data_IF_788646065766
#
_entry.id   IF_788646065766
#
_cell.length_a   1.000
_cell.length_b   1.000
_cell.length_c   1.000
_cell.angle_alpha   90.00
_cell.angle_beta   90.00
_cell.angle_gamma   90.00
#
_symmetry.space_group_name_H-M   'P 1'
#
loop_
_entity.id
_entity.type
_entity.pdbx_description
1 polymer ?
#
# COMPACT_ATOMS: atom_id res chain seq x y z
N UNK A 1 18.99 -1.98 0.87
CA UNK A 1 20.00 -1.40 -0.49
C UNK A 1 18.82 -2.61 -1.47
N UNK A 2 19.46 -3.75 -2.08
CA UNK A 2 19.38 -4.53 -2.74
C UNK A 2 17.03 -4.78 -2.42
N UNK A 3 16.53 -5.10 -1.46
CA UNK A 3 15.35 -4.82 -1.28
C UNK A 3 14.57 -3.85 -1.21
N UNK A 4 15.46 -2.65 -0.77
CA UNK A 4 14.44 -1.29 -1.25
C UNK A 4 14.34 -1.30 -3.18
N UNK A 5 15.18 -2.08 -3.79
CA UNK A 5 14.74 -1.87 -5.19
C UNK A 5 14.07 -3.36 -6.06
N UNK A 6 13.28 -3.68 -5.11
CA UNK A 6 12.47 -5.05 -5.09
C UNK A 6 13.32 -6.00 -5.45
N UNK A 7 14.87 -6.55 -5.26
CA UNK A 7 15.50 -7.56 -5.56
C UNK A 7 15.96 -8.18 -3.93
N UNK A 8 14.51 -9.18 -3.66
CA UNK A 8 14.58 -9.62 -2.10
C UNK A 8 15.54 -10.64 -2.22
N UNK A 9 15.78 -11.70 -3.42
CA UNK A 9 16.44 -12.93 -3.54
C UNK A 9 18.46 -12.28 -3.28
N UNK A 10 18.61 -11.44 -4.10
CA UNK A 10 19.67 -10.89 -3.76
C UNK A 10 20.09 -9.95 -2.40
N UNK A 11 18.74 -9.80 -1.38
CA UNK A 11 19.37 -9.63 -0.28
C UNK A 11 19.09 -11.07 0.67
N UNK A 12 18.73 -11.80 0.20
CA UNK A 12 18.74 -12.85 0.84
C UNK A 12 20.29 -13.98 0.78
N UNK A 13 20.87 -13.75 -0.46
CA UNK A 13 22.07 -14.16 -0.33
C UNK A 13 23.13 -13.42 0.27
N UNK A 14 23.23 -11.95 0.13
CA UNK A 14 24.26 -11.16 0.68
C UNK A 14 24.00 -11.55 2.21
N UNK A 15 22.78 -11.71 3.13
CA UNK A 15 22.53 -11.99 4.43
C UNK A 15 23.34 -13.50 4.91
N UNK A 16 23.06 -14.14 3.67
CA UNK A 16 23.26 -15.65 4.00
C UNK A 16 24.98 -15.25 4.05
N UNK A 17 25.70 -14.55 3.43
CA UNK A 17 27.20 -14.78 3.20
C UNK A 17 27.49 -14.14 4.33
N UNK A 18 27.25 -13.33 5.49
CA UNK A 18 27.53 -12.46 6.85
C UNK A 18 27.67 -14.12 7.64
N UNK A 19 28.92 -14.07 8.36
CA UNK A 19 29.44 -15.03 9.65
C UNK A 19 28.58 -14.85 10.53
N UNK A 20 28.45 -13.47 11.08
CA UNK A 20 27.79 -13.16 12.38
C UNK A 20 27.07 -11.53 12.25
N UNK A 21 25.81 -12.04 12.36
CA UNK A 21 24.74 -10.43 11.59
C UNK A 21 24.27 -9.92 12.82
N UNK A 22 24.57 -8.88 13.20
CA UNK A 22 24.24 -7.81 14.39
C UNK A 22 22.72 -7.50 14.25
N UNK A 23 22.24 -7.37 15.03
CA UNK A 23 20.81 -7.01 15.36
C UNK A 23 19.85 -5.98 14.17
N UNK A 24 20.69 -4.73 13.68
CA UNK A 24 20.31 -3.67 12.64
C UNK A 24 20.36 -4.76 11.52
N UNK A 25 21.38 -5.99 11.07
CA UNK A 25 21.70 -6.68 10.03
C UNK A 25 19.98 -8.13 9.97
N UNK A 26 19.74 -8.40 11.31
CA UNK A 26 18.87 -9.13 11.52
C UNK A 26 17.24 -8.28 11.47
N UNK A 27 17.44 -7.04 11.92
CA UNK A 27 15.76 -6.16 11.73
C UNK A 27 16.08 -6.00 10.05
N UNK A 28 16.98 -5.76 9.83
CA UNK A 28 16.88 -4.86 8.62
C UNK A 28 16.11 -6.37 7.59
N UNK A 29 16.88 -7.28 7.56
CA UNK A 29 15.98 -8.80 6.26
C UNK A 29 14.67 -9.08 7.37
N UNK A 30 14.75 -9.31 8.16
CA UNK A 30 13.03 -9.21 8.68
C UNK A 30 12.00 -7.95 7.81
N UNK A 31 12.32 -7.23 7.80
CA UNK A 31 11.52 -5.98 7.12
C UNK A 31 12.03 -5.89 5.33
N UNK A 32 12.79 -6.82 5.09
CA UNK A 32 12.54 -6.85 3.50
C UNK A 32 11.65 -7.68 2.91
N UNK A 33 11.66 -8.87 4.30
CA UNK A 33 10.85 -9.92 4.11
C UNK A 33 9.19 -9.15 4.10
N UNK A 34 9.25 -8.56 4.73
CA UNK A 34 7.94 -7.32 5.19
C UNK A 34 7.29 -6.75 4.31
N UNK A 35 8.42 -5.90 3.49
CA UNK A 35 7.99 -4.81 2.72
C UNK A 35 7.48 -5.84 1.52
N UNK A 36 7.94 -6.93 1.11
CA UNK A 36 7.69 -7.80 -0.06
C UNK A 36 6.48 -8.95 -0.05
N UNK A 37 5.82 -8.61 1.14
CA UNK A 37 4.60 -9.86 1.44
C UNK A 37 5.07 -11.13 2.01
N UNK A 38 6.23 -10.96 2.70
CA UNK A 38 6.48 -12.56 2.76
C UNK A 38 7.06 -12.68 4.38
N UNK A 39 5.34 -12.40 4.95
CA UNK A 39 5.51 -12.58 6.77
C UNK A 39 5.75 -13.57 7.69
N UNK A 40 5.39 -14.67 6.75
CA UNK A 40 6.04 -16.04 7.50
C UNK A 40 7.26 -16.22 7.36
N UNK A 41 7.89 -15.62 6.10
CA UNK A 41 9.56 -15.85 6.87
C UNK A 41 10.39 -14.94 7.63
N UNK A 42 9.28 -13.92 7.58
CA UNK A 42 9.67 -12.47 8.40
C UNK A 42 9.70 -13.56 9.69
N UNK A 43 8.71 -13.48 9.91
CA UNK A 43 8.44 -14.57 11.69
C UNK A 43 9.59 -15.22 11.65
N UNK A 44 9.73 -16.27 10.71
CA UNK A 44 10.69 -17.26 10.84
C UNK A 44 12.43 -16.42 11.03
N UNK A 45 12.35 -15.66 10.30
CA UNK A 45 14.05 -14.88 11.52
C UNK A 45 13.48 -14.30 12.01
N UNK A 46 12.83 -14.19 13.28
CA UNK A 46 12.74 -13.51 14.25
C UNK A 46 13.07 -14.84 15.27
N UNK A 47 12.39 -15.83 14.67
CA UNK A 47 12.58 -16.96 15.93
C UNK A 47 14.29 -17.51 15.21
N UNK A 48 14.89 -17.41 14.49
CA UNK A 48 16.32 -17.30 14.43
C UNK A 48 17.12 -16.80 15.00
N UNK A 49 16.43 -15.31 15.10
CA UNK A 49 17.49 -14.53 15.61
C UNK A 49 17.35 -14.56 17.63
N UNK A 50 16.28 -14.75 17.83
CA UNK A 50 16.09 -15.48 19.46
C UNK A 50 17.45 -16.78 19.46
N UNK A 51 17.52 -17.80 18.46
CA UNK A 51 18.38 -18.73 18.67
C UNK A 51 19.82 -18.36 18.51
N UNK A 52 19.99 -17.68 18.11
CA UNK A 52 21.28 -16.83 17.60
C UNK A 52 21.08 -15.98 19.14
N UNK A 53 20.86 -15.61 19.88
CA UNK A 53 20.51 -14.84 20.92
C UNK A 53 20.91 -13.57 21.10
N UNK A 54 20.27 -12.91 19.87
CA UNK A 54 20.42 -11.71 18.84
C UNK A 54 18.88 -11.12 19.91
N UNK A 55 19.25 -10.21 20.54
CA UNK A 55 17.52 -9.85 21.78
C UNK A 55 17.27 -8.66 20.73
N UNK A 56 16.23 -8.64 20.40
CA UNK A 56 14.81 -8.03 19.71
C UNK A 56 14.83 -6.88 20.92
N UNK A 57 14.33 -5.42 19.31
CA UNK A 57 14.25 -4.06 20.64
C UNK A 57 12.69 -3.69 19.93
N UNK A 58 12.09 -2.28 20.23
CA UNK A 58 11.43 -2.06 19.47
C UNK A 58 11.59 -2.09 17.83
N UNK A 59 12.20 -1.85 17.60
CA UNK A 59 12.32 -1.60 15.74
C UNK A 59 11.96 -3.20 15.02
N UNK A 60 12.92 -3.81 15.84
CA UNK A 60 12.05 -5.65 15.23
C UNK A 60 10.81 -5.91 15.76
N UNK A 61 10.30 -5.66 16.82
CA UNK A 61 8.75 -5.77 16.84
C UNK A 61 7.98 -5.14 15.88
N UNK A 62 8.17 -3.44 15.54
CA UNK A 62 7.23 -2.85 14.57
C UNK A 62 7.89 -3.13 13.00
N UNK A 63 8.41 -3.77 12.53
CA UNK A 63 8.41 -4.36 11.56
C UNK A 63 8.15 -6.15 11.57
N UNK A 64 8.38 -6.66 12.49
CA UNK A 64 7.47 -7.98 12.68
C UNK A 64 5.86 -7.20 12.56
N UNK A 65 5.40 -6.59 13.19
CA UNK A 65 4.20 -5.91 12.78
C UNK A 65 3.83 -5.38 11.70
N UNK A 66 4.20 -5.07 10.74
CA UNK A 66 4.31 -4.20 9.93
C UNK A 66 4.06 -5.67 8.82
N UNK A 67 5.13 -6.72 9.14
CA UNK A 67 5.48 -7.52 8.39
C UNK A 67 3.98 -9.13 8.41
N UNK A 68 3.45 -8.50 9.45
CA UNK A 68 1.51 -9.54 9.63
C UNK A 68 0.94 -8.47 9.21
N UNK A 69 0.86 -7.26 8.89
CA UNK A 69 -0.04 -6.85 8.49
C UNK A 69 -0.14 -6.78 7.10
N UNK A 70 0.97 -6.57 6.34
CA UNK A 70 0.91 -6.73 4.82
C UNK A 70 1.17 -8.57 4.35
N UNK A 71 0.67 -9.71 5.13
CA UNK A 71 0.76 -10.70 5.15
C UNK A 71 -0.42 -11.62 5.56
N UNK A 72 -1.81 -10.98 6.35
CA UNK A 72 -2.95 -11.16 6.74
C UNK A 72 -2.82 -12.11 7.92
N UNK A 73 -1.60 -12.00 8.45
CA UNK A 73 -1.01 -12.27 9.52
C UNK A 73 -1.85 -12.43 11.06
N UNK A 74 -3.12 -12.23 11.73
CA UNK A 74 -3.47 -11.33 12.05
C UNK A 74 -3.29 -12.22 13.73
N UNK A 75 -3.45 -13.48 13.59
CA UNK A 75 -3.22 -14.08 15.19
C UNK A 75 -1.69 -14.25 16.39
N UNK A 76 -0.86 -14.22 14.33
CA UNK A 76 0.67 -13.78 14.89
C UNK A 76 0.64 -12.29 15.18
N UNK A 77 0.33 -11.49 14.37
CA UNK A 77 0.61 -9.86 14.84
C UNK A 77 0.27 -10.01 16.16
N UNK A 78 -1.16 -9.61 16.71
CA UNK A 78 -1.64 -10.08 17.69
C UNK A 78 -0.67 -11.12 19.01
N UNK A 79 0.02 -12.04 18.70
CA UNK A 79 0.88 -12.53 19.78
C UNK A 79 2.01 -11.91 19.58
N UNK A 80 2.51 -11.49 18.67
CA UNK A 80 4.01 -10.51 18.32
C UNK A 80 3.70 -9.65 19.33
N UNK A 81 2.62 -8.74 19.32
CA UNK A 81 2.31 -7.69 19.66
C UNK A 81 2.28 -7.45 22.02
N UNK A 82 1.81 -9.05 21.94
CA UNK A 82 1.69 -9.49 23.48
C UNK A 82 2.84 -9.61 23.88
N UNK A 83 4.20 -10.20 23.34
CA UNK A 83 5.59 -10.73 23.65
C UNK A 83 6.57 -9.42 23.56
N UNK A 84 6.19 -8.45 22.87
CA UNK A 84 6.57 -7.38 23.13
C UNK A 84 6.36 -6.74 24.27
N UNK A 85 5.95 -6.89 24.81
CA UNK A 85 5.03 -6.09 25.96
C UNK A 85 5.56 -7.30 27.01
N UNK A 86 5.23 -8.30 27.15
CA UNK A 86 4.74 -9.41 28.56
C UNK A 86 6.53 -10.38 28.53
N UNK A 87 7.24 -10.60 27.40
CA UNK A 87 8.24 -11.43 27.61
C UNK A 87 9.66 -10.19 27.62
N UNK A 88 9.49 -8.93 26.39
CA UNK A 88 10.43 -8.09 26.41
C UNK A 88 10.39 -6.59 27.23
N UNK A 89 9.09 -6.52 28.03
CA UNK A 89 9.17 -5.23 28.54
C UNK A 89 9.39 -4.06 27.87
N UNK A 90 8.48 -4.38 26.90
CA UNK A 90 8.92 -2.83 25.36
C UNK A 90 7.44 -2.45 25.40
N UNK A 91 7.47 -0.78 25.68
CA UNK A 91 6.34 -0.20 25.96
C UNK A 91 5.65 -0.16 24.66
N UNK A 92 4.62 -0.54 24.21
CA UNK A 92 4.32 -0.21 22.78
C UNK A 92 4.44 1.24 22.24
N UNK A 93 5.36 1.54 21.11
CA UNK A 93 5.43 3.10 20.88
C UNK A 93 4.16 3.43 19.71
N UNK A 94 3.32 4.37 19.35
CA UNK A 94 2.64 4.82 18.29
C UNK A 94 2.39 4.05 17.36
N UNK A 95 3.85 3.56 16.74
CA UNK A 95 3.90 2.96 15.51
C UNK A 95 3.45 1.56 15.61
N UNK A 96 3.83 0.84 16.22
CA UNK A 96 3.53 -0.47 16.87
C UNK A 96 1.44 -0.44 16.82
N UNK A 97 1.25 0.22 17.50
CA UNK A 97 -0.52 0.30 17.51
C UNK A 97 -0.95 0.61 15.77
N UNK A 98 -0.10 1.58 14.98
CA UNK A 98 -0.54 1.84 13.68
C UNK A 98 -0.59 0.15 12.94
N UNK A 99 0.51 -0.65 12.83
CA UNK A 99 1.06 -1.94 11.99
C UNK A 99 -0.48 -2.72 12.68
N UNK A 100 -0.60 -3.06 14.19
CA UNK A 100 -1.53 -3.54 14.73
C UNK A 100 -3.21 -3.31 14.25
N UNK A 101 -3.26 -1.77 14.42
CA UNK A 101 -4.93 -1.45 13.86
C UNK A 101 -4.87 -1.26 12.32
N UNK A 102 -3.62 -1.10 11.30
CA UNK A 102 -3.80 -1.70 10.08
C UNK A 102 -4.18 -3.22 9.71
N UNK A 103 -3.41 -4.03 10.56
CA UNK A 103 -3.75 -5.47 9.75
C UNK A 103 -5.31 -5.97 10.69
N UNK A 104 -5.48 -5.45 11.84
CA UNK A 104 -7.14 -5.46 12.52
C UNK A 104 -8.03 -5.08 11.17
N UNK A 105 -7.53 -3.78 10.88
CA UNK A 105 -8.81 -3.40 9.40
C UNK A 105 -8.50 -3.68 8.46
N UNK A 106 -7.75 -4.15 7.96
CA UNK A 106 -7.72 -4.97 6.66
C UNK A 106 -8.32 -6.14 6.29
N UNK A 107 -8.05 -6.81 7.85
CA UNK A 107 -8.72 -8.46 7.98
C UNK A 107 -10.30 -7.92 8.46
N UNK A 108 -10.97 -6.77 8.15
CA UNK A 108 -12.16 -6.63 8.94
C UNK A 108 -12.28 -6.75 10.18
N UNK A 109 -11.76 -6.33 11.35
CA UNK A 109 -11.61 -6.79 12.74
C UNK A 109 -11.67 -4.99 13.39
N UNK A 110 -12.56 -4.55 12.56
CA UNK A 110 -12.83 -2.81 12.87
C UNK A 110 -13.26 -2.44 14.32
N UNK A 111 -13.92 -3.33 15.01
CA UNK A 111 -14.18 -2.71 16.47
C UNK A 111 -13.21 -3.41 17.52
N UNK A 112 -12.26 -4.52 17.68
CA UNK A 112 -10.97 -4.77 17.48
C UNK A 112 -9.98 -3.70 17.29
N UNK A 113 -9.68 -3.27 16.19
CA UNK A 113 -9.19 -2.42 15.65
C UNK A 113 -9.60 -1.01 16.51
N UNK A 114 -10.75 -0.12 16.76
CA UNK A 114 -11.36 0.88 17.65
C UNK A 114 -11.10 0.49 18.97
N UNK A 115 -10.79 -0.62 19.51
CA UNK A 115 -10.89 -0.83 21.16
C UNK A 115 -9.29 -0.80 21.28
N UNK A 116 -8.36 -1.14 20.30
CA UNK A 116 -6.76 -1.49 20.32
C UNK A 116 -6.65 -0.13 20.37
N UNK A 117 -7.50 0.98 19.63
CA UNK A 117 -6.96 2.63 19.46
C UNK A 117 -7.10 2.87 20.84
N UNK A 118 -8.01 2.72 21.82
CA UNK A 118 -8.78 3.66 22.85
C UNK A 118 -7.47 2.42 24.14
N UNK A 119 -6.62 1.81 23.83
CA UNK A 119 -5.95 1.28 25.23
C UNK A 119 -4.45 2.05 25.33
N UNK A 120 -4.65 2.85 23.75
CA UNK A 120 -3.57 3.84 23.98
C UNK A 120 -3.17 5.03 25.32
N UNK A 121 -2.64 4.60 26.05
CA UNK A 121 -1.99 5.95 27.09
C UNK A 121 -1.98 7.25 26.38
N UNK A 122 -1.15 7.58 25.83
CA UNK A 122 -0.95 8.98 24.55
C UNK A 122 -2.23 9.26 24.03
N UNK A 123 -2.97 8.30 23.42
CA UNK A 123 -4.21 8.16 22.86
C UNK A 123 -3.62 8.18 21.73
N UNK A 124 -4.91 7.90 20.94
CA UNK A 124 -4.82 7.58 19.00
C UNK A 124 -4.27 9.56 18.76
N UNK A 125 -3.29 8.77 17.41
CA UNK A 125 -2.69 9.94 16.86
C UNK A 125 -3.37 9.70 15.10
N UNK A 126 -3.41 10.95 14.55
CA UNK A 126 -3.47 11.02 13.39
C UNK A 126 -3.80 10.24 12.27
N UNK A 127 -2.71 9.11 12.28
CA UNK A 127 -2.24 8.10 10.94
C UNK A 127 -2.68 7.34 12.01
N UNK A 128 -3.32 6.83 13.19
CA UNK A 128 -4.03 5.67 13.70
C UNK A 128 -5.78 5.85 13.27
N UNK A 129 -6.10 6.97 13.15
CA UNK A 129 -7.85 7.09 12.71
C UNK A 129 -7.84 7.01 11.44
N UNK A 130 -6.61 7.84 10.34
CA UNK A 130 -6.45 7.67 9.02
C UNK A 130 -6.12 5.74 9.11
N UNK A 131 -6.10 4.84 9.36
CA UNK A 131 -5.53 3.25 9.25
C UNK A 131 -7.19 3.24 9.62
N UNK A 132 -8.12 3.56 10.62
CA UNK A 132 -9.69 3.06 10.80
C UNK A 132 -10.18 3.42 9.55
N UNK A 133 -10.41 4.61 9.70
CA UNK A 133 -11.04 5.44 8.86
C UNK A 133 -11.06 4.89 7.18
N UNK A 134 -9.85 4.10 6.62
CA UNK A 134 -9.59 3.72 5.19
C UNK A 134 -9.91 2.33 5.54
N UNK A 135 -9.70 1.67 6.34
CA UNK A 135 -10.16 0.23 6.55
C UNK A 135 -11.98 0.01 6.87
N UNK A 136 -12.76 1.23 7.31
CA UNK A 136 -14.03 1.15 7.49
C UNK A 136 -14.82 1.73 6.27
N UNK A 137 -14.02 2.50 5.49
CA UNK A 137 -14.55 3.02 3.92
C UNK A 137 -14.14 1.72 3.14
N UNK A 138 -13.10 0.94 3.60
CA UNK A 138 -13.40 -0.41 2.79
C UNK A 138 -14.18 -1.72 2.97
N UNK A 139 -14.64 -1.58 4.14
CA UNK A 139 -15.79 -2.63 4.64
C UNK A 139 -17.00 -1.61 4.55
N UNK A 140 -16.86 -0.96 4.35
CA UNK A 140 -18.53 -0.31 4.61
C UNK A 140 -19.54 0.01 5.53
N UNK A 141 -18.10 0.23 6.75
CA UNK A 141 -18.48 0.51 7.99
C UNK A 141 -19.16 1.74 8.43
N UNK A 142 -20.23 2.08 8.12
CA UNK A 142 -20.39 3.58 8.31
C UNK A 142 -20.05 3.84 9.56
N UNK A 143 -20.72 3.71 10.65
CA UNK A 143 -20.57 3.90 12.22
C UNK A 143 -19.01 4.35 12.68
N UNK A 144 -18.48 3.64 12.53
CA UNK A 144 -16.55 3.32 13.00
C UNK A 144 -15.86 4.75 11.91
N UNK A 145 -16.59 5.01 10.73
CA UNK A 145 -15.88 5.49 9.64
C UNK A 145 -16.80 6.91 10.07
N UNK A 146 -17.78 7.21 10.55
CA UNK A 146 -18.17 8.51 10.97
C UNK A 146 -17.15 8.89 11.92
N UNK A 147 -16.98 8.19 13.04
CA UNK A 147 -16.40 7.80 14.40
C UNK A 147 -15.05 9.08 13.96
N UNK A 148 -14.27 8.37 13.35
CA UNK A 148 -12.54 7.96 12.68
C UNK A 148 -13.01 9.12 11.95
N UNK A 149 -13.59 10.04 11.26
CA UNK A 149 -13.64 10.97 10.25
C UNK A 149 -13.68 12.16 11.21
N UNK A 150 -14.56 12.37 12.46
CA UNK A 150 -14.69 13.19 13.24
C UNK A 150 -13.30 13.38 14.20
N UNK A 151 -12.93 12.60 14.41
CA UNK A 151 -11.88 12.38 14.80
C UNK A 151 -10.72 12.67 14.52
N UNK A 152 -10.42 12.69 13.29
CA UNK A 152 -9.10 12.72 12.53
C UNK A 152 -10.01 14.69 12.35
N UNK A 153 -10.52 15.23 11.98
CA UNK A 153 -10.80 16.71 11.76
C UNK A 153 -10.59 17.57 13.32
N UNK A 154 -11.06 16.85 14.29
CA UNK A 154 -10.85 17.22 15.30
C UNK A 154 -9.08 17.52 15.57
N UNK A 155 -8.03 16.90 15.67
CA UNK A 155 -7.11 16.80 15.75
C UNK A 155 -6.27 17.99 14.39
N UNK A 156 -7.26 18.79 13.86
CA UNK A 156 -6.87 19.52 13.07
C UNK A 156 -5.06 19.53 12.59
N UNK A 157 -5.50 18.24 11.40
CA UNK A 157 -3.88 17.35 11.13
C UNK A 157 -3.24 18.58 9.61
N UNK A 158 -2.28 18.50 10.17
CA UNK A 158 -1.06 19.13 8.77
C UNK A 158 -1.05 18.37 7.27
N UNK A 159 -1.84 17.25 7.29
CA UNK A 159 -1.56 16.31 5.85
C UNK A 159 -2.56 16.86 5.12
N UNK A 160 -2.33 17.50 3.85
CA UNK A 160 -3.81 17.15 3.10
C UNK A 160 -4.22 15.91 2.31
N UNK A 161 -3.53 14.95 2.68
CA UNK A 161 -3.75 13.05 2.41
C UNK A 161 -5.09 13.00 3.37
N UNK A 162 -4.96 13.03 4.71
CA UNK A 162 -6.15 13.28 6.03
C UNK A 162 -7.35 13.90 5.72
N UNK A 163 -7.46 15.17 5.29
CA UNK A 163 -8.79 15.27 4.55
C UNK A 163 -9.31 15.38 3.06
N UNK A 164 -7.89 14.76 2.61
CA UNK A 164 -8.74 14.05 1.43
C UNK A 164 -9.19 13.11 1.55
N UNK A 165 -8.47 11.83 2.60
CA UNK A 165 -9.16 10.52 3.39
C UNK A 165 -10.91 10.66 4.07
N UNK A 166 -10.88 11.89 4.48
CA UNK A 166 -12.47 12.05 5.15
C UNK A 166 -13.26 12.50 3.76
N UNK A 167 -12.74 13.35 3.14
CA UNK A 167 -14.04 13.85 2.09
C UNK A 167 -13.95 12.82 1.35
N UNK A 168 -12.98 11.69 0.76
CA UNK A 168 -13.74 10.55 -0.13
C UNK A 168 -14.44 9.68 0.78
N UNK A 169 -14.26 9.56 1.94
CA UNK A 169 -15.30 8.88 2.82
C UNK A 169 -16.69 9.50 3.02
N UNK A 170 -16.88 10.60 2.99
CA UNK A 170 -18.19 11.26 3.02
C UNK A 170 -18.77 11.05 1.66
N UNK A 171 -17.96 11.20 0.60
CA UNK A 171 -18.13 10.92 -0.93
C UNK A 171 -18.86 9.82 -1.44
N UNK A 172 -17.81 8.55 -0.49
CA UNK A 172 -18.91 7.28 -1.00
C UNK A 172 -19.90 7.05 0.09
N UNK A 173 -20.48 7.80 0.75
CA UNK A 173 -21.79 7.95 1.61
C UNK A 173 -22.61 9.02 0.86
N UNK A 174 -22.52 9.65 -0.16
CA UNK A 174 -23.63 10.83 -0.84
C UNK A 174 -23.37 11.70 0.20
N UNK A 175 -22.77 11.87 1.32
CA UNK A 175 -22.61 13.15 2.01
C UNK A 175 -22.09 14.48 1.76
N UNK A 176 -22.69 14.97 0.36
CA UNK A 176 -21.90 15.99 -0.33
C UNK A 176 -21.83 17.19 0.07
N UNK A 177 -22.38 17.74 1.36
CA UNK A 177 -22.22 18.85 2.13
C UNK A 177 -20.98 18.28 2.86
N UNK A 178 -20.82 17.33 3.62
CA UNK A 178 -19.72 17.32 4.43
C UNK A 178 -18.39 17.35 3.42
N UNK A 179 -18.37 16.85 2.06
CA UNK A 179 -17.26 16.62 1.17
C UNK A 179 -17.03 18.59 0.95
N UNK A 180 -17.88 18.97 0.87
CA UNK A 180 -17.40 20.37 0.08
C UNK A 180 -16.67 21.49 1.51
N UNK A 181 -17.52 21.15 2.89
CA UNK A 181 -16.89 21.86 4.33
C UNK A 181 -15.36 21.05 4.34
N UNK A 182 -15.22 20.01 4.34
CA UNK A 182 -13.61 19.46 4.30
C UNK A 182 -12.89 20.03 3.66
N UNK A 183 -13.41 19.98 2.80
CA UNK A 183 -12.18 20.94 1.06
C UNK A 183 -12.52 22.27 1.02
N UNK A 184 -13.57 22.97 1.91
CA UNK A 184 -13.39 24.37 1.99
C UNK A 184 -12.22 24.52 3.01
N UNK A 185 -12.45 23.35 4.48
CA UNK A 185 -11.39 23.90 4.87
C UNK A 185 -9.80 23.47 4.44
N UNK A 186 -9.54 22.82 3.65
CA UNK A 186 -8.28 22.47 3.51
C UNK A 186 -8.25 23.60 2.89
N UNK A 187 -8.32 24.46 1.95
CA UNK A 187 -8.57 25.18 0.51
C UNK A 187 -7.69 26.53 1.67
N UNK A 188 -8.91 26.89 3.01
CA UNK A 188 -9.01 27.81 3.56
C UNK A 188 -7.43 27.38 4.98
N UNK A 189 -6.54 26.27 5.11
CA UNK A 189 -5.52 26.22 5.75
C UNK A 189 -4.35 26.09 4.13
N UNK A 190 -4.63 27.07 3.25
CA UNK A 190 -3.65 26.97 1.77
C UNK A 190 -3.18 25.63 1.61
N UNK A 191 -3.69 24.32 1.70
CA UNK A 191 -3.05 23.12 1.85
C UNK A 191 -3.49 22.75 0.07
N UNK A 192 -2.32 22.57 -0.36
CA UNK A 192 -2.37 21.73 -1.65
C UNK A 192 -2.55 20.23 -1.23
N UNK A 193 -3.06 19.00 -2.37
CA UNK A 193 -2.55 17.79 -2.43
C UNK A 193 -1.19 17.87 -3.45
N UNK A 194 -0.31 16.76 -3.33
CA UNK A 194 0.55 16.34 -4.40
C UNK A 194 -0.24 15.61 -4.91
N UNK A 195 0.30 15.73 -6.69
CA UNK A 195 -0.52 14.84 -7.51
C UNK A 195 -0.23 13.61 -7.54
N UNK A 196 -0.70 12.43 -7.56
CA UNK A 196 -0.65 10.69 -7.88
C UNK A 196 0.36 11.00 -9.16
N UNK A 197 1.88 10.11 -8.74
CA UNK A 197 2.92 9.80 -9.67
C UNK A 197 3.07 8.59 -9.60
N UNK A 198 3.56 7.82 -10.98
CA UNK A 198 4.24 6.66 -11.15
C UNK A 198 5.24 7.16 -12.09
N UNK A 199 6.53 6.04 -11.74
CA UNK A 199 8.05 6.28 -12.48
C UNK A 199 8.62 4.88 -12.98
N UNK A 200 9.09 4.84 -13.67
CA UNK A 200 10.06 3.90 -14.21
C UNK A 200 11.51 3.97 -14.37
N UNK A 201 12.27 3.63 -14.34
CA UNK A 201 13.71 3.69 -15.12
C UNK A 201 14.02 3.03 -15.81
N UNK A 202 14.93 3.39 -17.36
CA UNK A 202 14.68 2.61 -18.08
C UNK A 202 16.11 3.47 -18.85
N UNK A 203 17.46 2.21 -18.97
CA UNK A 203 18.38 3.27 -19.78
C UNK A 203 19.16 4.61 -18.94
N UNK A 204 18.98 3.80 -17.53
CA UNK A 204 19.61 5.60 -17.00
C UNK A 204 18.78 6.70 -16.84
N UNK A 205 17.64 6.61 -17.17
CA UNK A 205 16.48 8.02 -17.35
C UNK A 205 15.62 7.15 -16.54
N UNK A 206 14.61 8.55 -16.03
CA UNK A 206 13.53 8.24 -14.74
C UNK A 206 12.66 8.98 -16.10
N UNK A 207 11.55 7.93 -16.05
CA UNK A 207 10.23 8.29 -16.65
C UNK A 207 9.21 8.49 -15.87
N UNK A 208 8.53 9.84 -15.59
CA UNK A 208 7.47 9.92 -14.66
C UNK A 208 6.16 10.21 -15.48
N UNK A 209 5.35 9.81 -15.18
CA UNK A 209 3.76 10.20 -15.53
C UNK A 209 2.69 10.00 -14.59
N UNK A 210 1.77 11.37 -14.56
CA UNK A 210 0.80 11.42 -13.88
C UNK A 210 -0.55 10.73 -14.02
N UNK A 211 -1.75 10.76 -13.10
CA UNK A 211 -2.88 10.86 -13.48
C UNK A 211 -3.37 11.30 -15.02
N UNK A 212 -3.78 10.64 -16.41
CA UNK A 212 -4.07 11.13 -17.83
C UNK A 212 -2.70 11.92 -18.81
N UNK A 213 -1.37 11.76 -18.15
CA UNK A 213 -0.26 12.32 -18.55
C UNK A 213 -0.35 12.33 -19.97
N UNK A 214 -0.08 13.45 -20.73
CA UNK A 214 -0.03 13.54 -22.03
C UNK A 214 1.17 14.13 -22.76
N UNK A 215 1.91 14.63 -21.73
CA UNK A 215 3.41 15.36 -21.83
C UNK A 215 4.86 14.28 -22.13
N UNK A 216 4.42 13.16 -22.46
CA UNK A 216 5.66 12.51 -22.83
C UNK A 216 5.64 12.09 -24.03
N UNK A 217 6.91 12.18 -24.79
CA UNK A 217 7.55 12.50 -26.11
C UNK A 217 6.33 10.95 -27.40
N UNK A 218 5.96 10.37 -25.79
CA UNK A 218 5.87 8.65 -27.01
C UNK A 218 4.22 8.57 -26.42
N UNK A 219 3.42 9.33 -26.15
CA UNK A 219 2.24 9.74 -25.66
C UNK A 219 1.19 8.63 -26.58
N UNK A 220 1.13 9.22 -27.82
CA UNK A 220 -0.01 8.28 -28.30
C UNK A 220 0.50 7.17 -28.86
N UNK A 221 2.23 6.52 -29.00
CA UNK A 221 2.19 4.73 -28.52
C UNK A 221 1.62 4.41 -27.47
N UNK A 222 1.85 4.86 -26.26
CA UNK A 222 1.80 4.94 -24.68
C UNK A 222 0.41 4.45 -24.42
N UNK A 223 -0.73 5.40 -24.94
CA UNK A 223 -2.39 5.22 -25.24
C UNK A 223 -2.66 3.88 -26.06
N UNK A 224 -1.92 4.09 -27.26
CA UNK A 224 -2.43 2.82 -28.03
C UNK A 224 -2.17 1.42 -27.64
N UNK A 225 -0.89 1.27 -26.77
CA UNK A 225 -0.50 0.06 -25.98
C UNK A 225 -1.24 0.13 -25.38
N UNK A 226 -1.83 0.78 -24.35
CA UNK A 226 -2.80 0.06 -23.16
C UNK A 226 -3.87 0.22 -23.34
N UNK A 227 -4.53 0.82 -24.63
CA UNK A 227 -5.96 0.41 -25.02
C UNK A 227 -5.90 -0.92 -25.67
N UNK A 228 -5.02 -1.11 -26.81
CA UNK A 228 -4.54 -2.61 -26.72
C UNK A 228 -4.52 -4.14 -25.51
N UNK A 229 -3.58 -3.11 -24.52
CA UNK A 229 -3.34 -4.35 -23.36
C UNK A 229 -4.67 -4.23 -22.57
N UNK A 230 -5.49 -3.06 -22.25
CA UNK A 230 -7.50 -3.09 -21.97
C UNK A 230 -7.95 -4.35 -22.53
N UNK A 231 -7.94 -3.77 -24.01
CA UNK A 231 -9.10 -4.80 -24.64
C UNK A 231 -9.21 -6.14 -24.37
N UNK A 232 -7.50 -6.65 -24.31
CA UNK A 232 -6.91 -7.96 -24.13
C UNK A 232 -7.59 -7.97 -22.93
N UNK A 233 -7.58 -7.98 -21.95
CA UNK A 233 -7.49 -8.30 -20.75
C UNK A 233 -9.23 -8.48 -20.21
N UNK A 234 -10.03 -7.74 -21.05
CA UNK A 234 -11.71 -7.48 -21.08
C UNK A 234 -11.67 -9.08 -21.25
N UNK A 235 -11.12 -8.90 -22.67
CA UNK A 235 -11.96 -9.59 -23.66
C UNK A 235 -11.61 -11.30 -23.33
N UNK A 236 -10.61 -11.51 -22.96
CA UNK A 236 -9.64 -12.65 -22.41
C UNK A 236 -9.28 -12.65 -21.04
N UNK A 237 -9.13 -11.90 -20.51
CA UNK A 237 -8.81 -11.64 -19.04
C UNK A 237 -9.79 -11.80 -17.87
N UNK A 238 -11.27 -11.54 -18.39
CA UNK A 238 -12.23 -11.12 -17.78
C UNK A 238 -12.17 -9.91 -16.49
N UNK A 239 -11.32 -8.76 -17.35
CA UNK A 239 -11.02 -7.36 -16.16
C UNK A 239 -11.89 -7.21 -16.56
N UNK A 240 -13.10 -6.50 -15.33
CA UNK A 240 -13.92 -5.18 -15.82
C UNK A 240 -13.45 -4.26 -14.72
N UNK A 241 -13.95 -3.17 -15.02
CA UNK A 241 -13.37 -1.96 -14.63
C UNK A 241 -13.80 -1.44 -12.97
N UNK A 242 -13.06 -1.71 -11.68
CA UNK A 242 -13.71 -0.91 -10.70
C UNK A 242 -14.17 0.19 -9.87
N UNK A 243 -15.31 0.57 -10.93
CA UNK A 243 -15.77 2.24 -10.83
C UNK A 243 -15.60 2.88 -9.23
N UNK A 244 -15.91 1.69 -8.16
CA UNK A 244 -16.34 2.25 -6.80
C UNK A 244 -14.91 2.65 -6.35
N UNK A 245 -13.67 2.55 -6.78
CA UNK A 245 -12.33 3.43 -6.93
C UNK A 245 -12.17 4.90 -7.59
N UNK A 246 -13.45 5.30 -8.23
CA UNK A 246 -13.13 6.64 -8.51
C UNK A 246 -14.65 7.35 -7.90
N UNK A 247 -14.09 7.80 -6.64
CA UNK A 247 -14.69 8.87 -5.65
C UNK A 247 -15.32 10.14 -6.31
N UNK A 248 -14.97 10.77 -7.31
CA UNK A 248 -15.31 12.20 -7.86
C UNK A 248 -17.31 11.31 -8.56
N UNK A 249 -17.73 12.45 -8.73
CA UNK A 249 -19.36 12.61 -8.98
C UNK A 249 -19.64 13.21 -10.40
N UNK A 250 -19.35 11.73 -10.85
CA UNK A 250 -18.95 12.03 -12.64
C UNK A 250 -19.65 10.75 -13.15
N UNK A 251 -20.68 10.55 -14.60
CA UNK A 251 -20.97 9.61 -14.64
C UNK A 251 -20.32 8.04 -14.79
N UNK A 252 -21.09 7.32 -14.71
CA UNK A 252 -20.03 5.68 -15.07
C UNK A 252 -19.56 5.35 -15.92
N UNK A 253 -19.32 6.06 -17.61
CA UNK A 253 -18.74 6.14 -18.19
C UNK A 253 -17.36 6.75 -17.89
N UNK A 254 -17.69 8.11 -17.35
CA UNK A 254 -15.98 9.08 -17.46
C UNK A 254 -15.65 8.11 -16.13
N UNK A 255 -16.31 7.15 -15.43
CA UNK A 255 -14.96 6.72 -14.05
C UNK A 255 -14.40 5.77 -14.55
N UNK A 256 -14.92 4.87 -15.79
CA UNK A 256 -14.22 4.34 -16.39
C UNK A 256 -12.85 4.53 -17.22
N UNK A 257 -13.36 5.92 -18.23
CA UNK A 257 -12.20 6.57 -18.28
C UNK A 257 -11.02 7.08 -17.74
N UNK A 258 -11.35 7.67 -16.11
CA UNK A 258 -10.75 7.85 -15.50
C UNK A 258 -9.59 6.99 -14.67
N UNK A 259 -10.59 5.81 -14.52
CA UNK A 259 -9.83 4.59 -14.56
C UNK A 259 -8.53 4.23 -15.20
N UNK A 260 -8.64 4.40 -16.39
CA UNK A 260 -7.76 3.69 -17.73
C UNK A 260 -6.33 5.12 -17.12
N UNK A 261 -6.78 6.21 -17.24
CA UNK A 261 -5.93 7.55 -16.69
C UNK A 261 -4.61 6.90 -15.92
N UNK A 262 -5.40 6.30 -15.19
CA UNK A 262 -4.33 6.33 -13.62
C UNK A 262 -2.47 5.95 -14.29
N UNK A 263 -1.68 6.51 -13.24
CA UNK A 263 -0.07 6.62 -13.65
C UNK A 263 0.28 5.17 -13.81
N UNK A 264 -0.05 4.45 -12.91
CA UNK A 264 0.65 3.26 -12.76
C UNK A 264 -0.02 2.49 -14.18
N UNK A 265 -0.69 2.82 -15.25
CA UNK A 265 -1.15 1.91 -16.13
C UNK A 265 -0.53 2.42 -17.38
N UNK A 266 -0.04 4.31 -17.28
CA UNK A 266 0.56 4.90 -18.79
C UNK A 266 1.95 4.16 -18.24
N UNK A 267 3.14 4.17 -17.12
CA UNK A 267 3.75 3.95 -16.63
C UNK A 267 4.17 1.95 -17.46
N UNK A 268 3.37 0.93 -17.36
CA UNK A 268 3.29 0.20 -17.62
C UNK A 268 3.58 -0.24 -19.13
N UNK A 269 2.27 0.50 -19.64
CA UNK A 269 2.44 0.16 -21.03
C UNK A 269 3.39 1.16 -21.76
N UNK A 270 3.98 2.04 -21.43
CA UNK A 270 5.14 2.51 -21.72
C UNK A 270 6.65 1.78 -21.60
N UNK A 271 6.96 1.36 -20.25
CA UNK A 271 7.53 0.18 -20.22
C UNK A 271 7.55 -1.18 -20.98
N UNK A 272 5.97 -1.44 -21.62
CA UNK A 272 5.83 -2.76 -22.45
C UNK A 272 6.22 -2.50 -24.19
N UNK A 273 6.58 -1.09 -24.43
CA UNK A 273 7.01 -0.74 -25.50
C UNK A 273 8.43 -0.02 -25.65
N UNK A 274 9.06 -0.36 -24.79
CA UNK A 274 10.34 -0.30 -24.78
C UNK A 274 11.33 -0.89 -24.34
N UNK A 275 11.17 -2.24 -23.36
CA UNK A 275 11.72 -3.47 -22.97
C UNK A 275 11.17 -4.73 -23.44
N UNK A 276 12.43 -5.86 -23.80
CA UNK A 276 12.44 -6.90 -23.93
C UNK A 276 10.98 -7.88 -23.13
N UNK A 277 10.60 -8.71 -23.72
CA UNK A 277 9.26 -9.49 -23.66
C UNK A 277 9.16 -9.86 -22.17
N UNK A 278 10.58 -10.54 -21.75
CA UNK A 278 10.84 -10.98 -20.49
C UNK A 278 11.28 -10.42 -19.50
N UNK A 279 11.98 -8.81 -19.61
CA UNK A 279 12.70 -8.16 -18.46
C UNK A 279 11.41 -7.85 -17.67
N UNK A 280 11.68 -7.87 -16.43
CA UNK A 280 10.96 -7.75 -14.86
C UNK A 280 10.42 -5.57 -15.29
N UNK A 281 9.09 -5.54 -15.61
CA UNK A 281 9.06 -4.43 -15.46
C UNK A 281 9.45 -3.69 -13.44
N UNK A 282 9.45 -2.69 -13.15
CA UNK A 282 9.33 -2.42 -12.07
C UNK A 282 8.86 -0.47 -12.38
N UNK A 283 7.51 -0.51 -11.69
CA UNK A 283 6.92 0.74 -11.10
C UNK A 283 7.51 1.17 -9.76
N UNK A 284 7.29 2.61 -9.96
CA UNK A 284 7.13 3.05 -8.41
C UNK A 284 6.72 4.11 -8.17
N UNK A 285 5.35 3.89 -7.17
CA UNK A 285 4.50 5.35 -6.90
C UNK A 285 4.60 5.95 -5.76
N UNK A 286 3.88 6.59 -5.98
CA UNK A 286 4.44 7.98 -4.36
C UNK A 286 3.11 7.78 -3.65
N UNK A 287 2.13 6.96 -3.99
CA UNK A 287 0.63 6.59 -3.40
C UNK A 287 0.62 5.13 -2.79
N UNK A 288 -0.14 4.76 -2.70
CA UNK A 288 -1.17 3.27 -2.35
C UNK A 288 -1.80 3.32 -3.95
N UNK A 289 -1.49 2.42 -4.48
CA UNK A 289 -1.85 1.44 -5.32
C UNK A 289 -3.42 1.12 -5.54
N UNK A 290 -4.20 1.81 -6.62
CA UNK A 290 -5.64 1.30 -6.36
C UNK A 290 -6.08 0.09 -6.46
N UNK A 291 -7.33 -0.34 -5.46
CA UNK A 291 -7.46 -1.88 -5.88
C UNK A 291 -7.79 -2.30 -7.61
N UNK A 292 -8.27 -1.29 -7.87
CA UNK A 292 -9.03 -1.34 -10.01
C UNK A 292 -7.22 -2.08 -10.35
N UNK A 293 -6.29 -0.64 -10.41
CA UNK A 293 -5.02 -1.15 -10.93
C UNK A 293 -4.40 -2.21 -10.65
N UNK A 294 -4.28 -2.89 -9.41
CA UNK A 294 -3.99 -3.64 -8.34
C UNK A 294 -4.46 -5.16 -8.89
N UNK A 295 -5.57 -5.27 -9.78
CA UNK A 295 -6.25 -6.33 -10.29
C UNK A 295 -5.78 -6.29 -11.97
N UNK A 296 -5.71 -4.92 -12.57
CA UNK A 296 -5.35 -4.90 -13.56
C UNK A 296 -4.05 -5.35 -14.02
N UNK A 297 -3.01 -4.70 -12.88
CA UNK A 297 -1.70 -5.57 -13.49
C UNK A 297 -1.19 -6.92 -12.98
N UNK A 298 -2.32 -7.21 -12.17
CA UNK A 298 -2.15 -8.67 -11.70
C UNK A 298 -2.84 -9.60 -12.62
N UNK A 299 -3.56 -9.33 -13.65
CA UNK A 299 -3.81 -10.06 -14.71
C UNK A 299 -3.07 -10.01 -16.10
N UNK A 300 -2.43 -8.24 -16.44
CA UNK A 300 -1.74 -8.28 -17.17
C UNK A 300 -0.21 -8.94 -16.83
N UNK A 301 0.24 -9.41 -15.94
CA UNK A 301 1.36 -10.26 -15.39
C UNK A 301 0.66 -11.64 -16.10
N UNK A 302 -0.44 -12.38 -15.92
CA UNK A 302 -0.74 -13.21 -16.30
C UNK A 302 -0.55 -13.46 -17.74
N UNK A 303 -1.21 -12.33 -18.33
CA UNK A 303 -1.46 -12.36 -20.12
C UNK A 303 -0.65 -12.18 -20.99
N UNK A 304 0.31 -11.53 -19.98
CA UNK A 304 1.68 -10.80 -21.24
C UNK A 304 3.13 -11.97 -20.69
N UNK A 305 2.59 -12.87 -19.80
CA UNK A 305 3.77 -13.90 -19.16
C UNK A 305 5.04 -12.98 -18.24
N UNK A 306 4.77 -11.77 -17.82
CA UNK A 306 5.67 -11.07 -17.62
C UNK A 306 5.67 -10.79 -16.38
N UNK A 307 6.87 -10.71 -15.28
CA UNK A 307 7.02 -10.21 -13.80
C UNK A 307 6.74 -8.96 -14.32
N UNK A 308 5.82 -7.88 -13.19
CA UNK A 308 5.38 -6.65 -13.12
C UNK A 308 5.56 -6.40 -11.21
N UNK A 309 7.10 -5.49 -10.98
CA UNK A 309 7.15 -5.37 -9.29
C UNK A 309 6.62 -3.99 -9.24
N UNK A 310 5.58 -3.57 -8.68
CA UNK A 310 5.14 -1.87 -8.21
C UNK A 310 5.64 -1.93 -6.93
N UNK A 311 6.25 -1.17 -6.70
CA UNK A 311 6.49 -0.24 -5.34
C UNK A 311 5.57 0.92 -5.03
N UNK A 312 4.86 0.52 -3.84
CA UNK A 312 3.69 1.59 -3.52
C UNK A 312 4.38 2.40 -2.36
N UNK A 313 3.74 3.66 -1.69
CA UNK A 313 4.53 4.41 -0.70
C UNK A 313 5.24 3.11 0.33
N UNK A 314 3.84 1.94 0.83
CA UNK A 314 4.30 1.22 1.90
C UNK A 314 4.83 0.03 1.56
N UNK A 315 4.32 -1.00 0.91
CA UNK A 315 5.47 -2.05 0.31
C UNK A 315 5.71 -2.34 -1.41
N UNK A 316 6.11 -3.26 -1.55
CA UNK A 316 6.53 -4.18 -3.15
C UNK A 316 5.06 -5.21 -3.10
N UNK A 317 4.61 -4.53 -4.19
CA UNK A 317 3.57 -6.18 -4.68
C UNK A 317 4.55 -6.47 -6.13
N UNK A 318 4.63 -8.44 -5.92
CA UNK A 318 5.44 -8.33 -7.44
C UNK A 318 4.58 -9.37 -7.75
N UNK A 319 3.78 -9.29 -9.22
CA UNK A 319 2.86 -9.72 -10.09
C UNK A 319 3.42 -10.43 -11.01
N UNK A 320 2.96 -12.01 -10.66
CA UNK A 320 3.32 -12.93 -11.20
C UNK A 320 2.42 -14.03 -11.80
N UNK A 321 2.18 -14.36 -13.18
CA UNK A 321 1.23 -15.23 -13.41
C UNK A 321 -0.32 -15.15 -12.85
N UNK A 322 -0.73 -14.05 -12.95
CA UNK A 322 -2.18 -13.68 -12.28
C UNK A 322 -2.04 -13.53 -10.50
N UNK A 323 -0.80 -13.59 -9.62
CA UNK A 323 -0.70 -13.42 -8.68
C UNK A 323 0.10 -12.45 -8.08
N UNK A 324 -0.29 -11.93 -7.09
CA UNK A 324 0.54 -10.71 -5.96
C UNK A 324 0.64 -11.53 -5.05
N UNK A 325 2.23 -11.30 -4.56
CA UNK A 325 2.51 -11.35 -3.08
C UNK A 325 1.91 -10.65 -2.00
N UNK A 326 1.09 -10.54 -2.16
CA UNK A 326 0.40 -9.92 -1.18
C UNK A 326 -0.85 -10.95 -0.76
N UNK A 327 -0.74 -11.49 -1.58
CA UNK A 327 -2.05 -12.43 -1.53
C UNK A 327 -3.28 -12.00 -1.53
N UNK A 328 -3.40 -10.94 -2.32
CA UNK A 328 -5.07 -10.11 -2.29
C UNK A 328 -5.24 -9.50 -1.47
N UNK A 329 -4.69 -9.32 -0.09
CA UNK A 329 -4.26 -8.62 1.14
C UNK A 329 -3.95 -7.31 0.64
N UNK A 330 -4.89 -6.63 0.25
CA UNK A 330 -4.75 -4.88 -0.75
C UNK A 330 -5.17 -4.26 0.81
#
# INVERSE_FOLDING_TARGET
MYACCGALEDSKRIFSSVSEADLVLWTSMIHAFGMHGHGVEAIGLFRKMEEENIIPDHITFLVLLYACSHSSLVEDGKRIFKIMEMKYNLEPWPEHYACLVDLLGRANYLEEAFQTLKTMKSGPTEALWCSLLSSCHVHSNKELGDIAAKKLLDLKPQNPGNYVLVSNAYAARDKWEDVEEVRFTMKGMGMKKEPACSWIEIGNKVHTFVAHDKSHQCCDEIYRNLAYVTKKLEMEGGYVAQTKYVLQNVEESEKVELLNGHSERLAMAYALLVTHEKTPIRIMKNLRICGDCHTFIKLASRFLQREIIVRDYKRFHHFRNGACSCGDFW
#
